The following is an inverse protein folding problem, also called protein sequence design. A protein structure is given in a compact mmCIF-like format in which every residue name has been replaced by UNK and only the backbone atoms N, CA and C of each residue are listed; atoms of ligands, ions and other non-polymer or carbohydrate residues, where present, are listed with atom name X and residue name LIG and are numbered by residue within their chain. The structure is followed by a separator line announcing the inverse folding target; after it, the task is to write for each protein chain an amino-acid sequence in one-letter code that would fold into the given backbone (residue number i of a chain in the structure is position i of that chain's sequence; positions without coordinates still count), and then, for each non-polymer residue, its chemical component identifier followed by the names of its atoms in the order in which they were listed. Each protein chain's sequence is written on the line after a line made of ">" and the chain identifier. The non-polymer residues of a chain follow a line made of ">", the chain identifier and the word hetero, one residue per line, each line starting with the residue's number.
data_IF_227363017279
#
_entry.id   IF_227363017279
#
_cell.length_a   1.000
_cell.length_b   1.000
_cell.length_c   1.000
_cell.angle_alpha   90.00
_cell.angle_beta   90.00
_cell.angle_gamma   90.00
#
_symmetry.space_group_name_H-M   'P 1'
#
loop_
_entity.id
_entity.type
_entity.pdbx_description
1 polymer ?
#
# COMPACT_ATOMS: atom_id res chain seq x y z
N UNK A 1 -18.07 4.56 15.46
CA UNK A 1 -17.44 5.25 14.34
C UNK A 1 -16.03 4.67 13.57
N UNK A 2 -15.80 5.06 12.58
CA UNK A 2 -14.36 4.46 11.53
C UNK A 2 -13.59 4.36 12.31
N UNK A 3 -12.97 5.81 12.91
CA UNK A 3 -11.76 6.00 13.60
C UNK A 3 -11.96 4.91 14.96
N UNK A 4 -12.55 4.16 15.78
CA UNK A 4 -13.63 3.59 16.85
C UNK A 4 -12.36 2.14 16.61
N UNK A 5 -13.29 2.18 15.26
CA UNK A 5 -13.09 0.29 15.21
C UNK A 5 -11.59 0.11 14.22
N UNK A 6 -11.01 1.36 13.62
CA UNK A 6 -9.49 1.18 13.27
C UNK A 6 -8.27 1.23 14.36
N UNK A 7 -8.67 2.08 15.36
CA UNK A 7 -8.23 2.03 16.78
C UNK A 7 -8.17 0.55 16.68
N UNK A 8 -9.38 -0.16 17.18
CA UNK A 8 -10.05 -1.48 17.66
C UNK A 8 -9.26 -2.96 16.72
N UNK A 9 -8.99 -2.37 15.85
CA UNK A 9 -7.47 -3.54 14.95
C UNK A 9 -6.56 -3.40 15.00
N UNK A 10 -6.16 -2.17 15.40
CA UNK A 10 -4.24 -1.65 15.22
C UNK A 10 -4.36 -2.35 16.80
N UNK A 11 -4.99 -2.25 17.65
CA UNK A 11 -4.66 -2.52 19.18
C UNK A 11 -5.02 -4.28 19.06
N UNK A 12 -5.70 -4.87 18.40
CA UNK A 12 -5.67 -6.34 18.29
C UNK A 12 -4.21 -6.78 17.34
N UNK A 13 -3.72 -6.17 16.09
CA UNK A 13 -2.92 -6.26 15.16
C UNK A 13 -1.87 -6.66 16.21
N UNK A 14 -1.38 -5.59 17.62
CA UNK A 14 -0.03 -5.12 18.24
C UNK A 14 -0.08 -6.18 19.13
N UNK A 15 -1.67 -6.77 19.55
CA UNK A 15 -1.46 -8.10 20.51
C UNK A 15 -1.30 -9.10 20.08
N UNK A 16 -1.88 -9.70 18.71
CA UNK A 16 -1.41 -10.89 17.86
C UNK A 16 -0.03 -11.31 17.59
N UNK A 17 0.27 -9.97 17.15
CA UNK A 17 2.40 -10.04 17.45
C UNK A 17 3.08 -9.86 18.63
N UNK A 18 2.63 -9.68 19.70
CA UNK A 18 3.14 -9.89 20.85
C UNK A 18 3.82 -8.78 21.16
N UNK A 19 3.35 -7.70 20.43
CA UNK A 19 4.30 -6.05 20.63
C UNK A 19 3.96 -5.25 21.85
N UNK A 20 3.16 -5.65 22.52
CA UNK A 20 2.09 -4.54 23.41
C UNK A 20 2.77 -4.86 24.90
N UNK A 21 2.94 -3.90 25.71
CA UNK A 21 2.62 -3.42 26.87
C UNK A 21 1.34 -2.88 26.22
N UNK A 22 0.74 -2.03 27.20
CA UNK A 22 -0.66 -1.50 26.93
C UNK A 22 -0.68 -0.44 26.37
N UNK A 23 -1.12 -0.89 24.55
CA UNK A 23 -0.92 -0.09 23.53
C UNK A 23 -2.28 0.30 23.22
N UNK A 24 -2.43 1.79 23.14
CA UNK A 24 -3.84 2.10 22.99
C UNK A 24 -3.59 3.25 21.86
N UNK A 25 -3.74 3.17 20.35
CA UNK A 25 -3.57 4.29 19.44
C UNK A 25 -4.63 5.56 19.52
N UNK A 26 -4.03 6.49 19.81
CA UNK A 26 -4.21 8.05 20.34
C UNK A 26 -4.29 9.23 19.39
N UNK A 27 -3.24 8.54 18.69
CA UNK A 27 -3.10 9.83 17.19
C UNK A 27 -3.19 9.27 15.91
N UNK A 28 -3.83 9.55 14.62
CA UNK A 28 -3.60 8.90 13.56
C UNK A 28 -2.85 10.21 12.41
N UNK A 29 -2.17 9.79 11.17
CA UNK A 29 -1.69 11.31 10.49
C UNK A 29 -2.35 10.22 9.14
N UNK A 30 -3.15 11.01 8.56
CA UNK A 30 -3.32 10.57 7.03
C UNK A 30 -2.13 11.13 6.14
N UNK A 31 -1.79 10.32 5.45
CA UNK A 31 -0.72 11.35 4.21
C UNK A 31 -1.11 10.74 2.83
N UNK A 32 -1.17 11.79 2.11
CA UNK A 32 -2.02 11.66 0.65
C UNK A 32 -0.32 12.19 -0.34
N UNK A 33 -0.30 10.97 -1.32
CA UNK A 33 0.45 11.43 -1.85
C UNK A 33 1.07 10.94 -3.34
N UNK A 34 0.99 11.85 -4.30
CA UNK A 34 0.51 12.35 -5.81
C UNK A 34 1.99 11.79 -6.29
N UNK A 35 1.79 11.46 -7.78
CA UNK A 35 2.66 10.43 -7.88
C UNK A 35 4.54 10.60 -8.08
N UNK A 36 4.48 12.18 -7.81
CA UNK A 36 5.48 13.08 -7.73
C UNK A 36 6.38 13.29 -6.74
N UNK A 37 5.34 12.77 -5.40
CA UNK A 37 5.40 13.44 -4.03
C UNK A 37 6.49 11.91 -3.30
N UNK A 38 6.78 12.38 -2.21
CA UNK A 38 8.47 12.02 -1.98
C UNK A 38 8.16 12.33 -0.14
N UNK A 39 8.41 11.12 0.66
CA UNK A 39 8.81 11.40 1.81
C UNK A 39 10.18 11.43 2.38
N UNK A 40 11.21 12.51 2.79
CA UNK A 40 12.51 12.20 3.01
C UNK A 40 12.44 11.79 4.08
N UNK A 41 13.96 10.84 4.40
CA UNK A 41 14.23 10.17 5.42
C UNK A 41 14.09 10.72 6.87
N UNK A 42 13.59 10.50 7.87
CA UNK A 42 12.87 10.76 8.79
C UNK A 42 12.65 9.94 9.80
N UNK A 43 12.66 10.43 11.49
CA UNK A 43 12.18 9.47 12.45
C UNK A 43 11.11 10.06 12.88
N UNK A 44 10.19 8.94 13.41
CA UNK A 44 8.84 9.33 14.01
C UNK A 44 9.15 9.79 15.47
N UNK A 45 9.28 10.88 15.89
CA UNK A 45 10.16 11.25 17.09
C UNK A 45 9.33 12.07 17.70
N UNK A 46 8.50 12.64 17.25
CA UNK A 46 6.89 13.63 17.88
C UNK A 46 6.62 13.05 19.45
N UNK A 47 6.24 11.87 19.64
CA UNK A 47 5.31 11.18 21.00
C UNK A 47 6.56 10.75 22.06
N UNK A 48 5.85 11.16 22.95
CA UNK A 48 6.88 11.37 24.56
C UNK A 48 7.03 9.65 24.74
N UNK A 49 6.34 8.89 24.05
CA UNK A 49 6.37 7.25 24.51
C UNK A 49 6.97 6.71 22.95
N UNK A 50 7.96 6.52 22.74
CA UNK A 50 8.90 5.93 21.49
C UNK A 50 9.09 4.15 21.42
N UNK A 51 7.99 4.19 22.39
CA UNK A 51 7.80 2.51 22.70
C UNK A 51 7.03 1.37 21.62
N UNK A 52 5.44 2.45 22.15
CA UNK A 52 4.43 1.69 21.57
C UNK A 52 4.72 1.75 20.03
N UNK A 53 4.52 0.69 19.21
CA UNK A 53 4.39 0.46 18.17
C UNK A 53 4.08 1.93 16.82
N UNK A 54 4.31 1.35 16.25
CA UNK A 54 3.73 2.45 14.80
C UNK A 54 2.72 1.42 14.02
N UNK A 55 1.14 1.79 13.51
CA UNK A 55 0.50 1.05 12.70
C UNK A 55 0.23 1.80 11.34
N UNK A 56 1.19 1.52 10.12
CA UNK A 56 0.93 2.23 9.02
C UNK A 56 0.17 1.61 7.56
N UNK A 57 -0.86 2.11 7.51
CA UNK A 57 -1.72 1.46 6.46
C UNK A 57 -1.53 1.94 5.10
N UNK A 58 -1.35 1.24 4.29
CA UNK A 58 -1.15 1.69 2.54
C UNK A 58 -2.19 1.49 1.55
N UNK A 59 -2.66 2.14 0.75
CA UNK A 59 -4.15 2.32 0.60
C UNK A 59 -3.94 3.12 -0.63
N UNK A 60 -4.47 2.35 -2.01
CA UNK A 60 -4.35 2.90 -3.60
C UNK A 60 -3.15 2.70 -4.18
N UNK A 61 -2.26 3.07 -4.86
CA UNK A 61 -1.14 3.33 -5.59
C UNK A 61 0.20 2.43 -4.79
N UNK A 62 0.70 1.25 -5.07
CA UNK A 62 2.03 1.06 -4.60
C UNK A 62 3.07 2.34 -4.01
N UNK A 63 3.63 2.14 -3.46
CA UNK A 63 5.05 2.94 -2.68
C UNK A 63 6.29 2.20 -2.57
N UNK A 64 7.10 2.90 -2.75
CA UNK A 64 8.56 2.36 -2.49
C UNK A 64 8.93 2.96 -1.18
N UNK A 65 8.99 2.25 0.01
CA UNK A 65 9.38 2.58 1.41
C UNK A 65 10.77 1.99 1.66
N UNK A 66 11.00 2.85 2.40
CA UNK A 66 12.83 2.51 2.53
C UNK A 66 12.58 2.78 4.27
N UNK A 67 13.17 1.84 4.47
CA UNK A 67 13.58 1.41 6.34
C UNK A 67 15.08 1.23 6.36
N UNK A 68 15.41 2.89 7.19
CA UNK A 68 16.80 2.50 7.40
C UNK A 68 17.45 2.10 9.11
N UNK A 69 18.76 2.28 9.27
CA UNK A 69 19.11 1.99 10.51
C UNK A 69 18.74 3.40 11.67
N UNK A 70 18.80 3.16 12.93
CA UNK A 70 19.01 4.29 14.12
C UNK A 70 19.78 5.56 12.87
N UNK A 71 20.70 5.39 11.92
CA UNK A 71 21.72 6.51 11.58
C UNK A 71 21.88 6.82 10.30
N UNK A 72 22.14 7.99 9.43
CA UNK A 72 22.00 7.95 8.32
C UNK A 72 23.15 6.98 7.73
N UNK A 73 24.12 6.81 8.06
CA UNK A 73 25.18 5.67 7.34
C UNK A 73 25.19 3.90 7.12
N UNK A 74 23.74 3.53 7.61
CA UNK A 74 23.31 2.29 7.13
C UNK A 74 22.50 2.67 5.89
N UNK A 75 22.85 2.08 4.65
CA UNK A 75 22.03 1.83 3.64
C UNK A 75 20.60 1.62 3.79
N UNK A 76 19.40 1.80 3.55
CA UNK A 76 18.19 1.78 4.12
C UNK A 76 17.96 0.19 2.92
N UNK A 77 16.65 -0.65 3.30
CA UNK A 77 16.43 -1.78 2.56
C UNK A 77 14.92 -1.12 1.84
N UNK A 78 15.17 -1.33 1.10
CA UNK A 78 13.45 -1.11 0.28
C UNK A 78 12.63 -1.91 0.40
N UNK A 79 10.77 -1.69 0.77
CA UNK A 79 10.16 -2.33 0.41
C UNK A 79 9.18 -1.90 -0.18
N UNK A 80 8.46 -3.06 -0.79
CA UNK A 80 7.21 -2.28 -2.02
C UNK A 80 5.99 -2.51 -0.87
N UNK A 81 5.20 -1.47 -0.80
CA UNK A 81 3.80 -1.46 0.22
C UNK A 81 3.19 -1.49 -1.02
N UNK A 82 1.34 -2.19 -1.06
CA UNK A 82 0.54 -2.21 -2.03
C UNK A 82 -0.43 -1.67 -1.24
N UNK A 83 -1.91 -1.40 -2.30
CA UNK A 83 -2.73 -0.92 -0.98
C UNK A 83 -3.57 -2.47 -0.52
N UNK A 84 -3.90 -2.29 0.81
CA UNK A 84 -4.22 -3.18 1.38
C UNK A 84 -3.12 -3.52 2.61
N UNK A 85 -1.57 -3.33 2.07
CA UNK A 85 -0.54 -3.64 3.01
C UNK A 85 -0.74 -2.80 4.26
N UNK A 86 -0.07 -3.34 5.80
CA UNK A 86 -0.46 -3.26 6.97
C UNK A 86 1.40 -2.94 7.05
N UNK A 87 1.52 -2.25 7.59
CA UNK A 87 3.54 -2.10 8.27
C UNK A 87 3.70 -1.69 9.55
N UNK A 88 4.15 -2.81 10.32
CA UNK A 88 4.18 -2.51 12.17
C UNK A 88 5.62 -1.57 12.02
N UNK A 89 5.96 -0.19 12.60
CA UNK A 89 7.00 -0.01 13.35
C UNK A 89 7.42 -0.95 14.55
N UNK A 90 7.70 -1.46 15.25
CA UNK A 90 7.93 -1.87 16.96
C UNK A 90 9.39 -2.00 17.30
N UNK A 91 9.29 -1.96 18.39
CA UNK A 91 10.73 -1.98 19.17
C UNK A 91 12.00 -1.21 18.62
N UNK A 92 12.76 -2.03 17.84
CA UNK A 92 14.57 -0.96 17.14
C UNK A 92 13.77 -0.52 16.63
N UNK A 93 12.15 -1.04 15.41
CA UNK A 93 12.22 -0.53 14.39
C UNK A 93 11.68 1.28 14.55
N UNK A 94 10.95 1.19 15.76
CA UNK A 94 10.41 2.88 15.89
C UNK A 94 11.14 3.76 15.30
N UNK A 95 12.85 3.65 15.65
CA UNK A 95 13.64 4.66 16.10
C UNK A 95 13.93 4.31 14.53
N UNK A 96 13.96 3.70 13.81
CA UNK A 96 14.89 3.70 12.47
C UNK A 96 14.14 4.62 11.76
N UNK A 97 15.17 5.38 10.70
CA UNK A 97 14.92 6.14 9.93
C UNK A 97 14.39 5.69 8.98
N UNK A 98 13.30 6.60 8.28
CA UNK A 98 12.09 5.64 6.94
C UNK A 98 12.10 7.04 6.25
N UNK A 99 11.12 6.74 5.13
CA UNK A 99 10.37 7.58 3.65
C UNK A 99 10.02 6.83 2.99
N UNK A 100 9.46 7.92 1.55
CA UNK A 100 9.08 7.04 0.66
C UNK A 100 9.60 7.85 -0.73
N UNK A 101 10.28 6.74 -1.40
CA UNK A 101 11.40 6.94 -2.09
C UNK A 101 10.72 7.45 -3.80
N UNK A 102 9.54 6.40 -4.07
CA UNK A 102 8.84 6.81 -5.11
C UNK A 102 7.26 6.32 -4.94
N UNK A 103 6.43 6.91 -5.74
CA UNK A 103 4.69 6.25 -5.57
C UNK A 103 4.83 5.75 -6.99
N UNK A 104 4.62 4.33 -7.31
CA UNK A 104 4.85 3.60 -8.19
C UNK A 104 3.46 3.29 -9.26
N UNK A 105 3.49 3.44 -10.69
CA UNK A 105 2.62 2.97 -11.28
C UNK A 105 1.75 1.36 -10.71
N UNK A 106 0.34 1.45 -11.22
CA UNK A 106 -0.20 0.03 -11.21
C UNK A 106 0.71 -0.81 -11.78
N UNK A 107 0.80 -2.38 -11.43
CA UNK A 107 1.36 -3.73 -12.17
C UNK A 107 0.18 -3.89 -13.10
N UNK A 108 0.32 -3.77 -14.75
CA UNK A 108 -0.72 -4.43 -15.85
C UNK A 108 -0.98 -5.77 -14.97
N UNK A 109 -2.28 -6.37 -14.79
CA UNK A 109 -2.43 -7.40 -14.13
C UNK A 109 -2.57 -8.09 -12.87
N UNK A 110 -2.20 -7.33 -11.61
CA UNK A 110 -2.54 -6.59 -10.66
C UNK A 110 -4.49 -6.88 -10.51
N UNK A 111 -4.97 -7.89 -10.50
CA UNK A 111 -6.10 -7.67 -9.67
C UNK A 111 -6.29 -7.69 -8.55
N UNK A 112 -7.47 -6.15 -8.72
CA UNK A 112 -8.03 -5.91 -6.93
C UNK A 112 -8.84 -6.61 -6.87
N UNK A 113 -9.34 -7.30 -6.24
CA UNK A 113 -10.37 -8.41 -5.44
C UNK A 113 -11.70 -7.36 -5.23
N UNK A 114 -11.69 -6.85 -5.91
CA UNK A 114 -13.35 -6.33 -5.59
C UNK A 114 -13.49 -6.34 -7.31
N UNK A 115 -14.24 -6.60 -7.58
CA UNK A 115 -15.01 -7.38 -9.51
C UNK A 115 -16.23 -6.21 -9.62
N UNK A 116 -15.98 -5.53 -10.43
CA UNK A 116 -16.68 -4.28 -10.99
C UNK A 116 -16.72 -5.58 -12.37
N UNK A 117 -17.92 -6.53 -12.88
CA UNK A 117 -18.30 -7.22 -14.24
C UNK A 117 -18.38 -5.52 -15.00
N UNK A 118 -17.53 -5.32 -15.57
CA UNK A 118 -17.63 -4.28 -16.44
C UNK A 118 -18.37 -4.86 -17.97
N UNK A 119 -20.02 -5.12 -18.43
CA UNK A 119 -20.57 -5.72 -19.00
C UNK A 119 -20.18 -5.21 -20.27
N UNK A 120 -19.04 -5.46 -21.24
CA UNK A 120 -18.87 -4.94 -22.33
C UNK A 120 -19.30 -6.36 -23.49
N UNK A 121 -20.24 -5.17 -23.90
CA UNK A 121 -20.88 -5.89 -25.38
C UNK A 121 -20.40 -6.48 -26.27
N UNK A 122 -19.93 -7.62 -26.78
CA UNK A 122 -18.93 -8.19 -27.49
C UNK A 122 -19.20 -7.52 -29.19
N UNK A 123 -18.24 -7.26 -29.75
CA UNK A 123 -18.09 -6.49 -30.66
C UNK A 123 -18.58 -7.49 -32.00
N UNK A 124 -19.52 -6.56 -32.93
CA UNK A 124 -20.21 -7.19 -33.78
C UNK A 124 -19.06 -8.24 -35.25
N UNK A 125 -19.76 -9.30 -35.69
CA UNK A 125 -18.82 -10.03 -36.42
C UNK A 125 -18.45 -9.39 -38.08
N UNK A 126 -17.14 -8.90 -37.91
CA UNK A 126 -17.10 -8.63 -39.46
C UNK A 126 -17.81 -9.59 -40.35
N UNK A 127 -18.01 -9.31 -41.93
CA UNK A 127 -19.26 -9.30 -42.42
C UNK A 127 -17.49 -10.14 -43.72
N UNK A 128 -17.25 -11.41 -43.29
CA UNK A 128 -16.89 -12.08 -44.71
C UNK A 128 -17.07 -12.28 -45.65
N UNK A 129 -16.21 -12.00 -46.86
CA UNK A 129 -16.76 -11.57 -48.26
C UNK A 129 -17.38 -12.71 -49.48
N UNK A 130 -18.33 -12.41 -49.53
CA UNK A 130 -19.20 -13.44 -50.67
C UNK A 130 -18.29 -13.16 -52.30
N UNK A 131 -17.00 -14.51 -51.68
CA UNK A 131 -16.60 -15.69 -53.21
C UNK A 131 -17.62 -16.00 -53.66
N UNK A 132 -18.56 -15.34 -54.65
CA UNK A 132 -19.38 -16.41 -55.41
C UNK A 132 -18.61 -16.94 -56.95
N UNK A 133 -18.39 -17.91 -56.52
CA UNK A 133 -18.00 -19.05 -57.92
C UNK A 133 -19.86 -19.32 -58.74
N UNK A 134 -18.75 -18.95 -60.32
CA UNK A 134 -20.41 -19.18 -61.22
C UNK A 134 -19.53 -19.63 -62.61
N UNK A 135 -19.26 -21.53 -62.45
CA UNK A 135 -18.86 -21.91 -63.64
C UNK A 135 -20.17 -22.53 -64.43
N UNK A 136 -19.91 -22.50 -65.99
CA UNK A 136 -20.09 -22.98 -67.09
C UNK A 136 -20.38 -22.44 -68.37
N UNK A 137 -19.56 -23.39 -69.47
CA UNK A 137 -20.40 -23.08 -70.98
C UNK A 137 -19.14 -23.50 -71.59
#
# INVERSE_FOLDING_TARGET
>A
EIMTELSRQCQLLAQELHLTGDYTPQAAIVNLYRRTDRLRGHQDDAETDATSPLVSISLGLPGLFLVGGDTRQLSPQPVVLRGGDVLLLASTARKSLHGIAAIMDPQPGAKTEHGEQDGGEPAPPTAAGGGGGGGRG
#
